data_IF_482711305061
#
_entry.id   IF_482711305061
#
_cell.length_a   1.000
_cell.length_b   1.000
_cell.length_c   1.000
_cell.angle_alpha   90.00
_cell.angle_beta   90.00
_cell.angle_gamma   90.00
#
_symmetry.space_group_name_H-M   'P 1'
#
loop_
_entity.id
_entity.type
_entity.pdbx_description
1 polymer ?
#
# COMPACT_ATOMS: atom_id res chain seq x y z
N UNK A 1 40.91 6.48 7.15
CA UNK A 1 39.70 6.63 7.07
C UNK A 1 39.02 5.20 6.46
N UNK A 2 39.00 3.44 6.70
CA UNK A 2 38.60 2.85 6.46
C UNK A 2 37.12 2.51 6.37
N UNK A 3 36.03 2.60 5.38
CA UNK A 3 34.80 2.40 5.83
C UNK A 3 34.43 1.49 5.56
N UNK A 4 34.01 0.69 7.06
CA UNK A 4 33.28 -0.25 7.15
C UNK A 4 32.21 -0.43 6.33
N UNK A 5 32.31 -1.64 5.54
CA UNK A 5 31.29 -1.72 4.49
C UNK A 5 30.58 -3.00 4.98
N UNK A 6 30.29 -2.54 6.32
CA UNK A 6 29.04 -3.75 6.62
C UNK A 6 27.79 -4.24 6.10
N UNK A 7 28.15 -5.55 4.98
CA UNK A 7 26.95 -5.42 4.28
C UNK A 7 25.58 -5.86 5.46
N UNK A 8 24.77 -5.31 4.35
CA UNK A 8 23.31 -5.39 5.12
C UNK A 8 22.88 -6.50 5.98
N UNK A 9 22.85 -7.18 7.22
CA UNK A 9 21.85 -8.57 7.68
C UNK A 9 21.15 -9.04 6.43
N UNK A 10 21.56 -10.35 5.99
CA UNK A 10 20.11 -10.83 5.10
C UNK A 10 18.86 -10.49 5.84
N UNK A 11 18.48 -10.45 7.01
CA UNK A 11 17.30 -10.30 7.41
C UNK A 11 16.77 -8.66 6.83
N UNK A 12 17.72 -7.76 6.91
CA UNK A 12 17.54 -6.26 7.07
C UNK A 12 17.30 -6.26 5.40
N UNK A 13 17.85 -7.16 4.24
CA UNK A 13 18.10 -7.21 3.17
C UNK A 13 16.34 -7.72 2.62
N UNK A 14 16.03 -9.04 3.28
CA UNK A 14 14.73 -9.45 2.83
C UNK A 14 13.83 -8.41 2.97
N UNK A 15 13.71 -7.51 4.42
CA UNK A 15 12.59 -6.86 4.86
C UNK A 15 12.84 -5.51 4.20
N UNK A 16 13.68 -4.43 3.22
CA UNK A 16 14.13 -4.28 2.54
C UNK A 16 13.06 -3.83 1.25
N UNK A 17 13.64 -5.24 1.03
CA UNK A 17 13.11 -5.68 -0.72
C UNK A 17 11.74 -6.04 -0.58
N UNK A 18 11.18 -6.87 0.46
CA UNK A 18 9.86 -7.18 0.79
C UNK A 18 8.95 -6.19 0.63
N UNK A 19 9.36 -5.31 1.62
CA UNK A 19 8.47 -4.03 1.87
C UNK A 19 8.78 -2.92 0.33
N UNK A 20 9.78 -2.53 -0.14
CA UNK A 20 9.88 -1.84 -1.46
C UNK A 20 8.59 -2.30 -2.24
N UNK A 21 8.75 -3.88 -2.52
CA UNK A 21 7.85 -4.59 -3.51
C UNK A 21 6.48 -4.05 -2.80
N UNK A 22 6.38 -4.50 -1.67
CA UNK A 22 4.83 -4.23 -1.37
C UNK A 22 4.29 -2.68 -1.63
N UNK A 23 5.02 -1.48 -0.90
CA UNK A 23 5.00 -0.05 -1.66
C UNK A 23 4.56 0.40 -2.87
N UNK A 24 5.39 -0.40 -3.68
CA UNK A 24 5.27 -0.49 -5.23
C UNK A 24 3.65 -0.89 -5.88
N UNK A 25 3.48 -2.55 -5.42
CA UNK A 25 2.05 -2.89 -5.57
C UNK A 25 1.03 -1.95 -5.14
N UNK A 26 1.47 -1.69 -3.96
CA UNK A 26 0.18 -1.27 -3.50
C UNK A 26 0.03 0.41 -3.69
N UNK A 27 1.23 1.29 -4.01
CA UNK A 27 1.18 2.36 -4.24
C UNK A 27 0.80 2.33 -5.85
N UNK A 28 1.12 1.77 -6.96
CA UNK A 28 0.86 1.29 -8.26
C UNK A 28 -0.47 0.94 -8.47
N UNK A 29 -1.37 -0.18 -7.64
CA UNK A 29 -2.76 -0.50 -8.34
C UNK A 29 -3.56 1.22 -7.79
N UNK A 30 -3.07 1.28 -6.27
CA UNK A 30 -4.05 2.89 -6.29
C UNK A 30 -4.11 3.74 -6.90
N UNK A 31 -2.75 4.11 -7.79
CA UNK A 31 -2.89 5.10 -8.90
C UNK A 31 -3.95 4.70 -10.00
N UNK A 32 -3.67 3.43 -10.18
CA UNK A 32 -4.35 3.00 -11.93
C UNK A 32 -6.27 3.11 -11.40
N UNK A 33 -6.41 3.22 -9.87
CA UNK A 33 -8.14 3.40 -9.65
C UNK A 33 -8.56 4.42 -10.46
N UNK A 34 -8.12 5.62 -10.78
CA UNK A 34 -8.27 6.72 -11.86
C UNK A 34 -8.65 5.95 -12.95
N UNK A 35 -7.66 4.92 -13.80
CA UNK A 35 -8.32 4.44 -15.06
C UNK A 35 -9.83 3.56 -14.94
N UNK A 36 -10.30 2.97 -13.56
CA UNK A 36 -11.14 2.10 -13.96
C UNK A 36 -12.50 2.88 -13.61
N UNK A 37 -12.20 3.84 -13.04
CA UNK A 37 -13.28 4.99 -12.79
C UNK A 37 -14.15 5.19 -14.05
N UNK A 38 -13.76 5.67 -15.13
CA UNK A 38 -14.76 5.57 -16.17
C UNK A 38 -15.55 4.27 -17.26
N UNK A 39 -15.02 3.24 -16.95
CA UNK A 39 -15.38 2.18 -17.53
C UNK A 39 -16.68 1.48 -16.55
N UNK A 40 -15.98 1.79 -15.08
CA UNK A 40 -17.05 1.45 -14.05
C UNK A 40 -18.14 1.42 -13.54
N UNK A 41 -17.82 3.21 -14.14
CA UNK A 41 -19.10 3.80 -14.28
C UNK A 41 -20.36 3.61 -15.22
N UNK A 42 -19.41 3.17 -16.14
CA UNK A 42 -20.36 3.34 -17.39
C UNK A 42 -21.12 1.88 -17.67
N UNK A 43 -20.12 1.03 -17.22
CA UNK A 43 -20.74 -0.33 -17.27
C UNK A 43 -21.85 -0.48 -15.98
N UNK A 44 -21.92 -0.13 -14.86
CA UNK A 44 -22.49 -0.31 -13.96
C UNK A 44 -23.83 0.82 -13.87
N UNK A 45 -23.92 1.65 -14.50
CA UNK A 45 -24.53 3.33 -14.23
C UNK A 45 -24.41 4.13 -13.43
N UNK A 46 -23.27 4.02 -12.49
CA UNK A 46 -22.91 4.72 -11.77
C UNK A 46 -22.86 6.44 -11.96
N UNK A 47 -23.20 7.31 -11.18
CA UNK A 47 -22.28 8.67 -11.41
C UNK A 47 -20.87 8.07 -10.85
N UNK A 48 -20.56 9.49 -11.02
CA UNK A 48 -18.59 9.90 -10.83
C UNK A 48 -18.61 9.88 -9.13
N UNK A 49 -19.57 10.45 -8.96
CA UNK A 49 -19.93 11.12 -6.92
C UNK A 49 -20.03 9.31 -6.47
N UNK A 50 -20.33 8.41 -7.24
CA UNK A 50 -19.85 6.95 -6.47
C UNK A 50 -18.73 6.63 -6.21
N UNK A 51 -17.79 6.67 -7.24
CA UNK A 51 -16.55 6.72 -7.21
C UNK A 51 -15.64 7.61 -6.21
N UNK A 52 -16.01 9.04 -6.31
CA UNK A 52 -15.29 9.65 -5.48
C UNK A 52 -15.49 9.51 -4.36
N UNK A 53 -16.71 8.73 -3.38
CA UNK A 53 -17.00 9.08 -2.04
C UNK A 53 -16.55 7.31 -1.65
N UNK A 54 -16.44 6.79 -2.64
CA UNK A 54 -15.52 5.40 -2.31
C UNK A 54 -13.86 5.60 -2.26
N UNK A 55 -13.39 6.67 -2.72
CA UNK A 55 -11.47 6.97 -2.80
C UNK A 55 -11.96 8.13 -1.24
N UNK A 56 -12.35 8.84 -1.28
CA UNK A 56 -12.99 9.75 0.25
C UNK A 56 -12.84 8.70 1.13
N UNK A 57 -13.81 7.95 1.27
CA UNK A 57 -13.90 6.84 2.54
C UNK A 57 -12.67 6.16 2.61
N UNK A 58 -11.88 5.68 1.36
CA UNK A 58 -10.43 5.13 1.42
C UNK A 58 -9.83 5.97 2.16
N UNK A 59 -9.43 7.32 1.52
CA UNK A 59 -8.08 8.05 2.69
C UNK A 59 -8.90 7.80 3.85
N UNK A 60 -10.27 8.40 3.94
CA UNK A 60 -10.28 8.19 5.93
C UNK A 60 -9.90 7.49 6.50
N UNK A 61 -10.55 6.22 5.86
CA UNK A 61 -10.28 4.74 6.21
C UNK A 61 -8.58 4.31 6.46
N UNK A 62 -7.84 4.86 5.82
CA UNK A 62 -6.28 4.81 5.33
C UNK A 62 -5.87 5.77 6.72
N UNK A 63 -6.33 7.14 6.93
CA UNK A 63 -5.98 8.21 8.10
C UNK A 63 -6.37 7.76 9.06
N UNK A 64 -7.29 6.85 9.25
CA UNK A 64 -7.84 6.64 10.61
C UNK A 64 -7.27 5.60 11.73
N UNK A 65 -7.05 4.65 10.55
CA UNK A 65 -6.44 3.07 10.92
C UNK A 65 -4.96 3.07 10.63
N UNK A 66 -4.25 4.37 10.25
CA UNK A 66 -2.94 4.42 10.61
C UNK A 66 -1.92 4.50 11.84
N UNK A 67 -2.87 5.04 12.58
CA UNK A 67 -1.90 5.09 13.71
C UNK A 67 -1.77 3.95 14.25
N UNK A 68 -3.56 3.11 14.44
CA UNK A 68 -3.33 1.74 15.09
C UNK A 68 -2.20 0.41 14.95
N UNK A 69 -2.96 0.92 12.61
CA UNK A 69 -1.12 -0.36 12.31
C UNK A 69 0.29 0.12 12.31
N UNK A 70 0.18 1.69 12.98
CA UNK A 70 1.52 1.43 13.14
C UNK A 70 1.59 1.15 14.70
N UNK A 71 1.23 1.31 15.63
CA UNK A 71 0.87 0.55 16.96
C UNK A 71 1.13 -0.91 16.71
N UNK A 72 -0.14 -1.57 16.60
CA UNK A 72 0.23 -3.14 16.23
C UNK A 72 1.70 -3.21 15.75
N UNK A 73 2.44 -2.67 14.61
CA UNK A 73 3.73 -2.88 14.31
C UNK A 73 4.24 -2.78 15.42
N UNK A 74 4.58 -1.72 15.99
CA UNK A 74 4.95 -1.78 17.09
C UNK A 74 5.41 -2.79 17.97
N UNK A 75 4.24 -3.28 18.77
CA UNK A 75 4.06 -4.02 19.43
C UNK A 75 4.42 -5.43 18.62
N UNK A 76 3.89 -5.92 17.92
CA UNK A 76 3.75 -7.25 17.03
C UNK A 76 4.93 -7.46 16.10
N UNK A 77 5.43 -6.42 15.68
CA UNK A 77 6.29 -6.63 14.62
C UNK A 77 5.52 -5.80 13.42
N UNK A 78 6.30 -5.59 12.13
CA UNK A 78 5.68 -4.86 10.85
C UNK A 78 4.84 -6.31 10.22
N UNK A 79 5.84 -7.62 10.25
CA UNK A 79 4.93 -8.63 8.98
C UNK A 79 3.88 -9.31 9.59
N UNK A 80 2.84 -9.12 10.76
CA UNK A 80 1.63 -9.29 10.72
C UNK A 80 0.94 -8.31 10.37
N UNK A 81 1.48 -7.49 10.56
CA UNK A 81 0.26 -6.18 9.75
C UNK A 81 0.48 -6.22 8.43
N UNK A 82 1.77 -5.85 7.92
CA UNK A 82 1.55 -5.92 6.62
C UNK A 82 0.96 -7.24 5.95
N UNK A 83 0.97 -8.70 6.53
CA UNK A 83 0.32 -9.60 6.05
C UNK A 83 -1.28 -8.96 6.24
N UNK A 84 -1.85 -9.11 6.78
CA UNK A 84 -3.08 -8.90 7.14
C UNK A 84 -3.69 -7.73 6.53
N UNK A 85 -2.76 -6.36 6.63
CA UNK A 85 -3.06 -5.64 5.52
C UNK A 85 -3.08 -5.47 3.58
N UNK A 86 -1.87 -6.14 3.71
CA UNK A 86 -2.27 -7.17 2.38
C UNK A 86 -3.31 -7.97 1.83
N UNK A 87 -3.57 -8.99 2.71
CA UNK A 87 -4.64 -9.34 2.27
C UNK A 87 -6.37 -8.77 2.59
N UNK A 88 -6.65 -7.98 3.33
CA UNK A 88 -7.68 -7.07 3.20
C UNK A 88 -7.56 -6.56 2.31
N UNK A 89 -6.18 -5.89 1.74
CA UNK A 89 -5.91 -4.90 0.22
C UNK A 89 -6.76 -6.00 -0.42
N UNK A 90 -6.19 -7.16 -0.88
CA UNK A 90 -6.24 -8.12 -2.10
C UNK A 90 -8.04 -8.86 -2.10
N UNK A 91 -8.18 -9.03 -0.71
CA UNK A 91 -9.67 -9.25 -0.76
C UNK A 91 -10.78 -7.68 -1.01
N UNK A 92 -10.57 -6.54 -0.59
CA UNK A 92 -10.73 -5.60 -1.58
C UNK A 92 -10.71 -5.06 -2.84
N UNK A 93 -10.16 -5.91 -3.67
CA UNK A 93 -9.89 -5.74 -5.06
C UNK A 93 -10.52 -6.90 -5.40
N UNK A 94 -10.65 -7.33 -5.08
CA UNK A 94 -11.77 -8.95 -5.30
C UNK A 94 -12.94 -8.77 -5.04
N UNK A 95 -13.37 -8.24 -3.94
CA UNK A 95 -14.79 -7.55 -3.88
C UNK A 95 -15.36 -6.66 -4.87
N UNK A 96 -14.33 -5.99 -5.48
CA UNK A 96 -14.61 -4.52 -6.34
C UNK A 96 -14.52 -4.92 -7.54
N UNK A 97 -14.23 -5.97 -8.19
CA UNK A 97 -14.20 -6.89 -9.44
C UNK A 97 -15.75 -7.89 -9.37
N UNK A 98 -16.07 -8.24 -8.39
CA UNK A 98 -17.10 -9.21 -8.12
C UNK A 98 -18.36 -8.35 -8.82
N UNK A 99 -18.44 -7.37 -7.34
CA UNK A 99 -19.66 -6.77 -7.15
C UNK A 99 -19.76 -5.76 -7.54
N UNK A 100 -20.86 -5.63 -8.22
CA UNK A 100 -21.70 -4.31 -9.56
C UNK A 100 -22.69 -3.49 -8.50
N UNK A 101 -22.99 -3.13 -7.26
CA UNK A 101 -23.31 -2.56 -6.15
C UNK A 101 -22.57 -1.87 -5.88
N UNK A 102 -23.42 0.11 -5.49
CA UNK A 102 -22.54 1.38 -5.25
C UNK A 102 -22.26 0.91 -3.90
N UNK A 103 -22.87 0.77 -2.91
CA UNK A 103 -22.75 0.19 -1.93
C UNK A 103 -21.24 -0.53 -1.47
N UNK A 104 -21.21 -1.54 -2.58
CA UNK A 104 -20.04 -2.82 -2.45
C UNK A 104 -19.25 -1.86 -2.84
N UNK A 105 -19.03 -1.14 -3.45
CA UNK A 105 -17.87 -0.45 -3.89
C UNK A 105 -17.24 0.75 -3.05
N UNK A 106 -18.13 0.97 -1.77
CA UNK A 106 -17.77 1.95 -1.02
C UNK A 106 -17.43 1.14 -0.04
N UNK A 107 -17.58 -0.89 0.13
CA UNK A 107 -17.56 -1.30 1.57
C UNK A 107 -16.08 -1.62 1.00
N UNK A 108 -15.96 -2.07 -0.24
CA UNK A 108 -14.97 -2.86 -0.48
C UNK A 108 -13.39 -2.03 -1.17
N UNK A 109 -13.58 -1.10 -2.12
CA UNK A 109 -12.59 -0.06 -2.30
C UNK A 109 -12.73 0.91 -1.17
N UNK A 110 -13.49 1.16 -0.37
CA UNK A 110 -13.10 2.64 0.71
C UNK A 110 -12.85 1.82 2.06
N UNK A 111 -13.82 1.50 2.50
CA UNK A 111 -13.18 0.61 3.70
C UNK A 111 -11.95 -0.53 3.75
N UNK A 112 -12.45 -1.79 3.23
CA UNK A 112 -11.60 -2.70 3.03
C UNK A 112 -9.76 -2.56 2.55
N UNK A 113 -10.11 -1.50 1.24
CA UNK A 113 -8.67 -1.44 0.78
C UNK A 113 -7.83 -0.19 1.65
N UNK A 114 -8.94 0.52 2.18
CA UNK A 114 -8.68 1.88 3.43
C UNK A 114 -7.54 1.30 4.18
N UNK A 115 -8.25 0.41 4.71
CA UNK A 115 -7.41 -0.43 6.34
C UNK A 115 -6.42 -0.95 5.75
N UNK A 116 -6.43 -1.90 4.60
CA UNK A 116 -5.57 -2.82 4.15
C UNK A 116 -4.37 -1.74 3.86
N UNK A 117 -4.23 -0.53 3.04
CA UNK A 117 -3.46 0.49 2.89
C UNK A 117 -2.86 0.70 4.30
N UNK A 118 -3.34 0.94 5.10
CA UNK A 118 -2.62 1.50 6.69
C UNK A 118 -2.06 0.46 7.14
N UNK A 119 -1.64 -0.78 6.85
CA UNK A 119 -0.62 -1.96 6.92
C UNK A 119 0.82 -2.39 6.19
N UNK A 120 -0.05 -1.65 4.79
CA UNK A 120 0.95 -1.73 3.69
C UNK A 120 1.74 -0.62 3.33
N UNK A 121 1.65 0.43 3.96
CA UNK A 121 2.30 2.07 3.34
C UNK A 121 3.37 2.07 4.35
N UNK A 122 3.82 3.30 3.93
CA UNK A 122 4.87 3.91 4.60
C UNK A 122 5.30 3.94 5.83
N UNK A 123 4.54 3.97 6.73
CA UNK A 123 4.85 4.18 8.30
C UNK A 123 4.85 2.70 9.15
N UNK A 124 4.88 1.76 8.29
CA UNK A 124 5.13 0.24 8.46
C UNK A 124 5.84 -0.20 8.08
N UNK A 125 5.97 -0.18 6.63
CA UNK A 125 7.67 -0.38 5.81
C UNK A 125 8.74 0.29 6.45
N UNK A 126 8.46 1.42 6.71
CA UNK A 126 9.42 3.14 6.82
C UNK A 126 10.17 2.25 8.50
N UNK A 127 9.05 1.77 9.69
CA UNK A 127 9.34 1.31 10.89
C UNK A 127 10.04 -0.01 10.81
N UNK A 128 9.50 -0.71 9.75
CA UNK A 128 10.16 -1.99 9.71
C UNK A 128 12.02 -1.87 9.17
N UNK A 129 12.30 -1.29 8.13
CA UNK A 129 13.37 -0.87 7.92
C UNK A 129 14.30 -0.17 8.98
N UNK A 130 13.75 1.07 9.62
CA UNK A 130 14.30 1.71 10.26
C UNK A 130 14.97 0.52 11.59
N UNK A 131 14.47 0.06 12.14
CA UNK A 131 14.73 -0.74 13.04
C UNK A 131 15.79 -1.93 12.76
N UNK A 132 15.84 -2.23 11.68
CA UNK A 132 17.10 -3.45 11.00
C UNK A 132 18.68 -2.71 10.42
N UNK A 133 17.93 -1.45 9.95
CA UNK A 133 19.16 -0.64 9.76
C UNK A 133 19.77 -0.05 10.37
N UNK A 134 21.43 -0.03 10.35
CA UNK A 134 22.07 0.99 10.89
C UNK A 134 22.06 2.37 10.36
N UNK A 135 21.40 3.53 11.45
CA UNK A 135 21.34 5.07 11.65
C UNK A 135 21.91 5.26 10.36
N UNK A 136 23.71 5.23 9.87
CA UNK A 136 24.27 5.17 9.18
C UNK A 136 23.53 5.62 7.15
N UNK A 137 22.78 4.59 7.19
CA UNK A 137 22.57 3.60 6.09
C UNK A 137 21.03 3.55 6.07
N UNK A 138 19.87 4.42 7.36
CA UNK A 138 18.72 4.34 7.40
C UNK A 138 18.22 5.46 6.05
N UNK A 139 18.72 6.35 6.22
CA UNK A 139 18.25 7.34 4.89
C UNK A 139 18.53 6.91 3.84
N UNK A 140 19.51 6.31 3.04
CA UNK A 140 19.60 5.19 1.82
C UNK A 140 18.40 4.11 1.93
N UNK A 141 18.31 3.87 2.55
CA UNK A 141 17.57 2.28 2.43
C UNK A 141 15.90 3.17 2.38
N UNK A 142 15.33 3.98 3.12
CA UNK A 142 14.12 4.70 3.11
C UNK A 142 13.87 5.22 1.54
N UNK A 143 14.88 6.13 0.93
CA UNK A 143 15.20 6.22 -0.29
C UNK A 143 14.56 5.87 -1.08
N UNK A 144 15.45 4.28 -1.48
CA UNK A 144 15.62 3.43 -2.06
C UNK A 144 14.34 2.84 -1.77
N UNK A 145 13.76 2.47 -1.09
CA UNK A 145 12.34 1.95 -0.90
C UNK A 145 11.06 3.34 -1.26
N UNK A 146 11.33 4.76 -1.03
CA UNK A 146 10.33 5.29 -1.90
C UNK A 146 10.94 4.82 -3.09
N UNK A 147 11.79 5.08 -3.90
CA UNK A 147 12.24 5.35 -5.17
C UNK A 147 11.41 4.30 -5.61
N UNK A 148 11.49 3.00 -5.46
CA UNK A 148 10.86 2.09 -5.89
C UNK A 148 9.71 1.60 -6.03
N UNK A 149 8.73 1.89 -4.43
CA UNK A 149 7.64 2.45 -4.20
C UNK A 149 7.03 3.22 -5.72
N UNK A 150 7.95 4.28 -6.18
CA UNK A 150 7.31 4.95 -7.21
C UNK A 150 7.35 4.97 -8.67
N UNK A 151 8.51 3.93 -8.77
CA UNK A 151 8.53 2.92 -9.99
C UNK A 151 7.22 2.02 -10.28
N UNK A 152 6.60 1.50 -8.99
CA UNK A 152 5.53 0.78 -8.87
C UNK A 152 4.35 1.59 -9.77
N UNK A 153 4.35 2.53 -9.24
CA UNK A 153 3.15 3.42 -10.13
C UNK A 153 3.12 3.99 -11.04
N UNK A 154 4.90 3.89 -12.28
CA UNK A 154 5.06 4.44 -13.13
C UNK A 154 4.86 3.19 -14.10
N UNK A 155 4.93 1.87 -13.19
CA UNK A 155 5.13 0.22 -14.26
C UNK A 155 3.48 -0.01 -14.57
N UNK A 156 2.62 0.41 -13.03
CA UNK A 156 1.99 -0.63 -13.26
C UNK A 156 0.21 0.46 -13.34
N UNK A 157 0.70 1.55 -13.52
CA UNK A 157 -0.56 2.24 -14.50
C UNK A 157 -0.36 2.02 -16.02
N UNK A 158 0.83 2.19 -16.67
CA UNK A 158 0.61 1.67 -18.30
C UNK A 158 -0.16 0.26 -18.40
N UNK A 159 0.52 -0.42 -17.76
CA UNK A 159 -0.15 -2.29 -17.46
C UNK A 159 -1.45 -2.02 -17.22
N UNK A 160 -1.94 -1.34 -16.49
CA UNK A 160 -3.62 -1.60 -16.42
C UNK A 160 -4.30 -1.16 -17.50
N UNK A 161 -3.70 -0.59 -18.60
CA UNK A 161 -4.38 -0.24 -19.48
C UNK A 161 -4.44 -1.42 -20.96
N UNK A 162 -3.40 -2.53 -20.87
CA UNK A 162 -3.40 -3.69 -21.41
C UNK A 162 -4.33 -4.76 -21.06
#
# INVERSE_FOLDING_TARGET
MTGNTQSLSPQALKILIAGSLMLSITLGVRHAFGIFLVPMSVTNGWDREVFAMAIAVQNLMWGVTQPFAGRYADRFGAKPVMIIGGLLYATGLALMATLSSSTALILSAGILIGIGLSGTTFPVVFGAISRLIPAERRSLALGTSMSVGSLGQFVLLPMSLL
#
